data_IF_789116639017
#
_entry.id   IF_789116639017
#
_cell.length_a   1.000
_cell.length_b   1.000
_cell.length_c   1.000
_cell.angle_alpha   90.00
_cell.angle_beta   90.00
_cell.angle_gamma   90.00
#
_symmetry.space_group_name_H-M   'P 1'
#
loop_
_entity.id
_entity.type
_entity.pdbx_description
1 polymer ?
#
# COMPACT_ATOMS: atom_id res chain seq x y z
N UNK A 1 -2.66 -10.19 -7.05
CA UNK A 1 -2.47 -9.52 -5.78
C UNK A 1 -3.33 -9.52 -4.79
N UNK A 2 -3.69 -9.61 -3.80
CA UNK A 2 -4.99 -9.17 -2.90
C UNK A 2 -4.70 -8.39 -1.66
N UNK A 3 -4.81 -7.07 -1.51
CA UNK A 3 -4.92 -6.21 -0.26
C UNK A 3 -6.22 -7.48 0.32
N UNK A 4 -5.54 -7.81 1.74
CA UNK A 4 -6.14 -9.07 2.57
C UNK A 4 -6.61 -8.02 3.45
N UNK A 5 -7.06 -6.93 3.60
CA UNK A 5 -7.44 -5.62 4.78
C UNK A 5 -7.89 -4.81 4.26
N UNK A 6 -9.06 -3.80 4.96
CA UNK A 6 -9.23 -2.51 4.65
C UNK A 6 -9.41 -2.01 5.98
N UNK A 7 -9.78 -0.60 5.68
CA UNK A 7 -8.96 0.53 7.14
C UNK A 7 -10.11 0.28 8.16
N UNK A 8 -11.65 -0.45 7.89
CA UNK A 8 -12.77 -0.41 9.35
C UNK A 8 -12.94 -2.10 9.27
N UNK A 9 -11.44 -3.04 9.00
CA UNK A 9 -11.78 -3.92 9.24
C UNK A 9 -12.07 -4.50 10.87
N UNK A 10 -12.83 -5.72 10.89
CA UNK A 10 -13.14 -5.19 12.14
C UNK A 10 -11.69 -5.88 13.53
N UNK A 11 -12.04 -5.14 14.62
CA UNK A 11 -11.38 -5.03 15.79
C UNK A 11 -11.13 -6.20 16.42
N UNK A 12 -11.84 -7.26 15.71
CA UNK A 12 -12.27 -8.88 16.65
C UNK A 12 -10.97 -9.88 17.24
N UNK A 13 -9.42 -9.61 16.07
CA UNK A 13 -8.61 -9.95 16.33
C UNK A 13 -8.67 -11.36 15.55
N UNK A 14 -9.48 -11.58 14.46
CA UNK A 14 -10.02 -12.61 13.79
C UNK A 14 -9.22 -12.36 12.17
N UNK A 15 -8.63 -11.06 11.49
CA UNK A 15 -8.63 -11.11 10.64
C UNK A 15 -7.93 -12.17 9.85
N UNK A 16 -6.55 -13.00 10.78
CA UNK A 16 -5.91 -13.87 10.17
C UNK A 16 -6.45 -15.31 10.53
N UNK A 17 -6.73 -15.15 11.16
CA UNK A 17 -7.76 -16.43 11.10
C UNK A 17 -9.15 -16.30 9.67
N UNK A 18 -9.96 -15.66 9.71
CA UNK A 18 -10.67 -15.56 8.54
C UNK A 18 -9.47 -15.58 7.33
N UNK A 19 -8.63 -14.90 6.86
CA UNK A 19 -7.62 -15.31 5.82
C UNK A 19 -7.12 -16.61 5.71
N UNK A 20 -6.60 -16.64 6.69
CA UNK A 20 -6.47 -18.52 6.63
C UNK A 20 -7.30 -19.26 6.24
N UNK A 21 -8.25 -19.33 6.27
CA UNK A 21 -9.64 -20.15 6.42
C UNK A 21 -10.57 -19.82 4.94
N UNK A 22 -10.15 -18.70 4.43
CA UNK A 22 -10.40 -17.96 2.88
C UNK A 22 -9.08 -19.18 2.17
N UNK A 23 -7.60 -19.42 2.59
CA UNK A 23 -7.10 -19.57 1.62
C UNK A 23 -7.33 -20.36 0.16
N UNK A 24 -7.80 -21.58 0.28
CA UNK A 24 -8.74 -22.44 -0.22
C UNK A 24 -8.86 -21.60 -1.65
N UNK A 25 -9.93 -20.82 -1.38
CA UNK A 25 -11.19 -20.38 -2.17
C UNK A 25 -10.08 -19.02 -2.83
N UNK A 26 -9.29 -18.35 -2.24
CA UNK A 26 -8.25 -17.45 -2.71
C UNK A 26 -7.33 -18.19 -3.75
N UNK A 27 -7.04 -19.75 -3.96
CA UNK A 27 -6.12 -20.44 -4.23
C UNK A 27 -7.19 -20.71 -5.97
N UNK A 28 -8.28 -20.86 -5.49
CA UNK A 28 -8.98 -21.24 -6.82
C UNK A 28 -9.23 -19.97 -7.46
N UNK A 29 -9.77 -19.16 -7.16
CA UNK A 29 -9.63 -17.36 -7.80
C UNK A 29 -8.19 -17.23 -8.89
N UNK A 30 -7.63 -18.00 -8.01
CA UNK A 30 -5.73 -17.49 -8.98
C UNK A 30 -5.10 -16.55 -8.26
N UNK A 31 -5.80 -15.93 -7.08
CA UNK A 31 -4.96 -15.16 -6.39
C UNK A 31 -3.36 -16.01 -5.54
N UNK A 32 -2.14 -15.05 -6.50
CA UNK A 32 -0.95 -15.73 -6.32
C UNK A 32 0.01 -15.01 -4.95
N UNK A 33 -1.02 -13.82 -4.49
CA UNK A 33 -0.03 -13.23 -3.30
C UNK A 33 -0.91 -12.35 -2.76
N UNK A 34 -0.97 -12.20 -1.45
CA UNK A 34 -1.64 -11.11 -0.84
C UNK A 34 -0.68 -10.21 0.40
N UNK A 35 -1.21 -9.30 0.35
CA UNK A 35 -0.91 -7.84 1.05
C UNK A 35 -1.61 -7.89 2.30
N UNK A 36 -0.75 -7.91 3.47
CA UNK A 36 -1.72 -8.25 5.18
C UNK A 36 -0.98 -7.17 5.68
N UNK A 37 -2.04 -6.45 6.64
CA UNK A 37 -1.72 -5.18 7.51
C UNK A 37 -0.55 -5.25 8.13
N UNK A 38 -0.21 -3.93 8.71
CA UNK A 38 1.05 -4.16 9.42
C UNK A 38 0.59 -4.95 10.95
N UNK A 39 1.82 -5.67 10.77
CA UNK A 39 1.59 -7.00 12.21
C UNK A 39 1.94 -6.53 12.99
N UNK A 40 2.96 -5.69 14.01
CA UNK A 40 3.15 -5.29 14.66
C UNK A 40 2.47 -4.15 15.42
N UNK A 41 2.95 -4.26 17.03
CA UNK A 41 2.36 -3.19 17.71
C UNK A 41 2.50 -2.03 17.95
N UNK A 42 0.90 -0.89 17.29
CA UNK A 42 0.61 0.16 17.51
C UNK A 42 0.32 1.02 18.87
N UNK A 43 0.32 2.39 18.84
CA UNK A 43 0.01 3.20 19.84
C UNK A 43 -1.48 3.11 20.52
N UNK A 44 -2.27 2.55 19.38
CA UNK A 44 -3.71 2.18 19.71
C UNK A 44 -4.14 0.93 19.88
N UNK A 45 -2.67 0.01 20.06
CA UNK A 45 -3.20 -1.01 20.68
C UNK A 45 -4.01 -2.47 20.06
N UNK A 46 -4.78 -3.01 20.54
CA UNK A 46 -5.57 -3.54 19.55
C UNK A 46 -6.79 -3.07 19.03
N UNK A 47 -6.80 -1.97 18.36
CA UNK A 47 -8.25 -1.08 18.20
C UNK A 47 -7.19 -0.01 16.71
N UNK A 48 -6.06 -0.13 16.59
CA UNK A 48 -5.41 0.64 15.64
C UNK A 48 -5.69 -0.22 14.70
N UNK A 49 -4.96 0.19 13.20
CA UNK A 49 -5.16 -0.32 11.81
C UNK A 49 -3.59 -0.52 11.85
N UNK A 50 -2.69 -0.01 12.70
CA UNK A 50 -1.46 0.38 12.59
C UNK A 50 -0.28 0.45 11.98
N UNK A 51 -0.75 2.06 11.04
CA UNK A 51 -0.21 3.01 10.69
C UNK A 51 0.72 4.00 11.72
N UNK A 52 0.05 3.79 12.87
CA UNK A 52 0.59 4.09 13.83
C UNK A 52 1.44 3.07 14.84
N UNK A 53 2.94 3.34 14.11
CA UNK A 53 3.83 2.31 14.84
C UNK A 53 4.55 2.34 15.92
N UNK A 54 4.13 1.32 16.97
CA UNK A 54 4.75 1.00 18.56
C UNK A 54 6.44 0.46 18.50
N UNK A 55 5.97 -0.67 18.58
CA UNK A 55 6.95 -1.70 18.86
C UNK A 55 6.75 -2.57 17.27
N UNK A 56 7.77 -2.52 16.59
CA UNK A 56 8.26 -3.07 15.20
C UNK A 56 8.17 -4.76 15.73
N UNK A 57 9.02 -4.94 16.94
CA UNK A 57 9.68 -6.37 17.13
C UNK A 57 8.06 -7.44 18.04
N UNK A 58 7.54 -6.25 18.20
CA UNK A 58 6.17 -7.14 19.15
C UNK A 58 5.12 -7.73 17.84
N UNK A 59 4.79 -8.58 17.46
CA UNK A 59 4.17 -8.92 16.44
C UNK A 59 2.51 -9.44 17.13
N UNK A 60 2.08 -8.53 18.18
CA UNK A 60 0.58 -9.42 19.15
C UNK A 60 1.27 -10.40 19.88
N UNK A 61 2.36 -10.66 20.88
CA UNK A 61 3.08 -11.25 21.76
C UNK A 61 2.93 -10.70 22.98
N UNK A 62 3.10 -9.52 23.28
CA UNK A 62 3.48 -8.97 24.51
C UNK A 62 2.21 -7.93 24.91
N UNK A 63 1.98 -7.82 26.40
CA UNK A 63 1.32 -6.96 26.66
C UNK A 63 1.73 -5.60 26.54
N UNK A 64 1.57 -4.86 25.87
CA UNK A 64 1.68 -3.41 25.75
C UNK A 64 0.45 -2.22 24.59
N UNK A 65 0.71 -1.29 24.95
CA UNK A 65 -0.77 -0.59 24.68
C UNK A 65 -1.94 -0.99 25.33
N UNK A 66 -2.10 -1.49 26.15
CA UNK A 66 -3.53 -2.27 26.50
C UNK A 66 -3.67 -3.66 26.11
N UNK A 67 -3.00 -4.16 25.19
CA UNK A 67 -3.56 -5.45 24.47
C UNK A 67 -2.30 -5.94 24.17
N UNK A 68 -2.42 -7.53 24.38
CA UNK A 68 -1.65 -8.53 23.50
C UNK A 68 -1.24 -8.42 22.08
N UNK A 69 -2.97 -8.42 21.94
CA UNK A 69 -3.01 -9.06 20.51
C UNK A 69 -3.38 -7.16 19.29
N UNK A 70 -2.36 -7.61 18.19
CA UNK A 70 -2.89 -6.47 17.39
C UNK A 70 -4.45 -6.53 17.08
N UNK A 71 -4.94 -5.35 16.12
CA UNK A 71 -6.54 -5.19 15.90
C UNK A 71 -6.81 -6.66 14.57
N UNK A 72 -5.82 -7.17 14.04
CA UNK A 72 -5.84 -8.39 13.46
C UNK A 72 -5.86 -9.85 13.92
N UNK A 73 -4.80 -9.66 15.34
CA UNK A 73 -4.60 -11.30 16.09
C UNK A 73 -3.65 -10.99 16.59
N UNK A 74 -3.12 -12.30 17.06
CA UNK A 74 -1.71 -12.38 18.17
C UNK A 74 -0.71 -12.97 16.80
N UNK A 75 0.85 -12.75 17.56
CA UNK A 75 1.58 -13.59 17.09
C UNK A 75 1.52 -15.12 16.27
N UNK A 76 0.98 -15.38 17.06
CA UNK A 76 0.64 -17.30 16.90
C UNK A 76 -0.54 -17.40 15.49
N UNK A 77 -1.35 -16.26 15.86
CA UNK A 77 -2.69 -16.38 14.38
C UNK A 77 -1.87 -15.91 12.92
N UNK A 78 -1.15 -14.94 13.77
CA UNK A 78 0.00 -14.49 12.06
C UNK A 78 0.52 -15.57 11.84
N UNK A 79 1.10 -15.39 12.11
CA UNK A 79 2.58 -17.05 11.56
C UNK A 79 1.70 -18.27 11.12
N UNK A 80 0.46 -18.82 11.58
CA UNK A 80 0.03 -19.78 11.69
C UNK A 80 -0.99 -19.34 10.17
N UNK A 81 -1.50 -18.09 10.06
CA UNK A 81 -1.83 -17.39 8.72
C UNK A 81 -0.85 -17.59 7.52
N UNK A 82 0.42 -17.05 8.06
CA UNK A 82 1.22 -16.79 6.67
C UNK A 82 1.53 -18.61 6.23
N UNK A 83 1.99 -18.68 7.25
CA UNK A 83 2.09 -20.80 6.71
C UNK A 83 1.28 -20.82 5.96
N UNK A 84 -0.27 -20.91 6.77
CA UNK A 84 -1.13 -21.52 5.69
C UNK A 84 -0.99 -21.07 4.27
N UNK A 85 -0.69 -19.58 4.20
CA UNK A 85 -1.04 -19.12 2.66
C UNK A 85 -0.22 -19.86 1.53
N UNK A 86 1.33 -19.74 2.40
CA UNK A 86 2.42 -20.43 1.65
C UNK A 86 2.39 -22.05 1.27
N UNK A 87 1.49 -22.54 2.38
CA UNK A 87 1.73 -24.18 1.88
C UNK A 87 0.18 -24.12 0.69
N UNK A 88 -0.28 -23.00 0.36
CA UNK A 88 -1.45 -23.24 -0.96
C UNK A 88 -0.61 -22.69 -2.26
N UNK A 89 0.65 -21.81 -1.64
CA UNK A 89 1.32 -21.42 -2.83
C UNK A 89 0.73 -19.35 -3.03
N UNK A 90 0.98 -18.99 -2.21
CA UNK A 90 0.02 -17.65 -1.99
C UNK A 90 1.08 -17.14 -1.29
N UNK A 91 1.67 -16.17 -2.03
CA UNK A 91 2.80 -15.59 -1.86
C UNK A 91 2.37 -14.21 -0.50
N UNK A 92 3.26 -14.14 0.05
CA UNK A 92 2.89 -13.22 1.32
C UNK A 92 3.64 -11.88 1.62
N UNK A 93 2.97 -10.74 1.12
CA UNK A 93 3.57 -9.39 1.23
C UNK A 93 3.26 -8.82 2.62
N UNK A 94 4.20 -8.23 3.33
CA UNK A 94 3.62 -7.53 4.88
C UNK A 94 3.79 -6.08 4.64
N UNK A 95 3.33 -5.33 4.93
CA UNK A 95 3.26 -3.91 5.29
C UNK A 95 4.28 -3.40 5.90
N UNK A 96 5.19 -2.25 5.64
CA UNK A 96 6.10 -2.06 6.78
C UNK A 96 6.22 -0.46 6.55
N UNK A 97 5.84 0.06 7.69
CA UNK A 97 6.04 1.62 8.21
C UNK A 97 6.93 2.10 8.71
N UNK A 98 7.85 2.70 8.04
CA UNK A 98 9.44 2.49 8.81
C UNK A 98 9.41 4.39 8.79
N UNK A 99 8.23 5.32 8.57
CA UNK A 99 8.34 6.91 8.29
C UNK A 99 8.66 7.48 9.95
N UNK A 100 7.61 6.88 10.58
CA UNK A 100 7.11 7.16 11.51
C UNK A 100 6.87 6.30 12.72
N UNK A 101 7.14 7.05 14.14
CA UNK A 101 6.73 6.00 15.13
C UNK A 101 5.66 6.94 16.22
N UNK A 102 4.73 5.75 17.23
CA UNK A 102 3.45 7.24 17.47
C UNK A 102 3.47 6.75 19.19
N UNK A 103 3.07 6.79 20.22
CA UNK A 103 3.01 6.78 21.39
C UNK A 103 4.24 6.43 22.07
N UNK A 104 5.19 6.96 22.47
CA UNK A 104 6.00 7.21 23.15
C UNK A 104 6.07 6.66 24.37
N UNK A 105 6.80 6.25 25.09
CA UNK A 105 6.74 5.70 26.78
C UNK A 105 6.93 7.11 27.82
N UNK A 106 8.03 7.72 27.26
CA UNK A 106 8.36 9.02 28.04
C UNK A 106 8.56 10.04 27.40
N UNK A 107 8.19 11.15 27.98
CA UNK A 107 8.72 12.71 27.59
C UNK A 107 10.53 12.87 27.57
N UNK A 108 11.09 13.64 26.66
CA UNK A 108 12.11 14.51 26.41
C UNK A 108 12.33 15.36 26.25
N UNK A 109 13.36 16.53 26.81
CA UNK A 109 13.31 17.86 26.62
C UNK A 109 14.98 18.00 25.91
N UNK A 110 14.31 18.82 24.15
CA UNK A 110 15.28 18.79 23.50
C UNK A 110 15.25 20.41 22.89
N UNK A 111 15.98 20.56 21.77
CA UNK A 111 15.77 21.57 20.95
C UNK A 111 15.09 21.64 19.87
N UNK A 112 14.46 22.06 19.41
CA UNK A 112 13.56 21.90 18.32
C UNK A 112 13.41 23.39 17.24
N UNK A 113 13.33 23.66 16.21
CA UNK A 113 12.79 24.67 15.41
C UNK A 113 11.21 24.84 14.91
N UNK A 114 10.25 25.70 14.70
CA UNK A 114 8.23 25.28 14.71
C UNK A 114 9.02 25.66 13.22
N UNK A 115 8.44 24.77 12.27
CA UNK A 115 8.42 25.23 11.10
C UNK A 115 7.10 25.82 10.68
N UNK A 116 6.95 26.60 9.11
CA UNK A 116 6.02 26.51 8.27
C UNK A 116 5.43 25.26 8.02
N UNK A 117 4.40 24.91 8.10
CA UNK A 117 2.97 23.48 7.56
C UNK A 117 3.33 23.57 6.33
N UNK A 118 3.40 24.81 5.65
CA UNK A 118 2.99 24.51 4.11
C UNK A 118 4.13 25.13 3.29
N UNK A 119 5.25 25.09 4.00
CA UNK A 119 6.57 25.39 3.38
C UNK A 119 7.57 25.31 4.82
N UNK A 120 7.72 23.45 4.91
CA UNK A 120 8.72 22.99 6.21
C UNK A 120 9.77 23.59 5.72
N UNK A 121 10.70 24.36 4.82
CA UNK A 121 12.38 24.87 4.70
C UNK A 121 11.91 26.32 5.17
N UNK A 122 10.77 26.82 5.59
CA UNK A 122 10.39 28.34 5.98
C UNK A 122 10.30 27.54 7.75
N UNK A 123 11.77 28.48 8.53
CA UNK A 123 11.59 28.61 10.20
C UNK A 123 10.55 29.75 10.54
N UNK A 124 10.01 29.40 11.39
CA UNK A 124 8.95 30.41 11.98
C UNK A 124 8.88 31.09 13.47
N UNK A 125 9.94 30.19 13.71
CA UNK A 125 11.06 30.76 15.42
C UNK A 125 12.56 30.27 15.07
N UNK A 126 12.98 30.77 16.56
CA UNK A 126 14.66 30.40 15.93
C UNK A 126 14.44 29.38 17.07
N UNK A 127 15.62 28.13 17.63
CA UNK A 127 15.97 27.35 18.29
C UNK A 127 15.31 27.78 19.96
N UNK A 128 14.59 26.71 20.02
CA UNK A 128 13.50 26.79 21.33
C UNK A 128 13.57 25.51 22.02
N UNK A 129 13.65 24.72 23.89
CA UNK A 129 13.63 23.76 24.31
C UNK A 129 11.59 23.57 24.26
N UNK A 130 11.95 22.02 23.66
CA UNK A 130 10.01 21.47 23.89
C UNK A 130 10.60 20.21 24.93
N UNK A 131 9.06 19.97 24.91
CA UNK A 131 9.37 18.24 25.78
C UNK A 131 8.30 17.90 24.90
N UNK A 132 8.76 16.21 24.22
CA UNK A 132 7.60 15.77 23.35
C UNK A 132 7.85 14.16 23.78
N UNK A 133 6.91 13.37 23.52
CA UNK A 133 7.30 11.80 23.53
C UNK A 133 7.59 10.81 22.58
N UNK A 134 9.16 11.20 22.96
CA UNK A 134 10.17 10.40 21.78
C UNK A 134 11.34 9.49 22.51
N UNK A 135 10.77 9.18 23.79
CA UNK A 135 11.00 8.00 24.38
C UNK A 135 10.92 6.62 24.40
N UNK A 136 11.02 5.69 23.60
CA UNK A 136 10.75 4.45 23.89
C UNK A 136 11.64 3.06 24.05
N UNK A 137 11.27 2.34 25.28
CA UNK A 137 11.50 1.61 25.82
C UNK A 137 11.28 0.13 25.99
N UNK A 138 9.92 0.10 25.41
CA UNK A 138 9.09 -0.84 25.01
C UNK A 138 8.81 -2.02 26.55
N UNK A 139 8.56 -1.44 27.68
CA UNK A 139 8.66 -1.89 28.47
C UNK A 139 8.12 -3.57 29.19
N UNK A 140 7.20 -3.86 27.85
CA UNK A 140 6.19 -4.60 27.74
C UNK A 140 6.89 -6.05 27.83
N UNK A 141 8.32 -5.94 26.23
CA UNK A 141 8.79 -6.69 25.65
C UNK A 141 10.13 -7.17 26.54
N UNK A 142 10.66 -6.24 27.25
CA UNK A 142 11.93 -6.34 28.21
C UNK A 142 13.32 -6.37 27.62
N UNK A 143 13.43 -5.98 26.67
CA UNK A 143 14.24 -5.99 25.51
C UNK A 143 14.29 -7.38 25.02
N UNK A 144 13.40 -8.17 24.71
CA UNK A 144 13.16 -9.31 23.99
C UNK A 144 13.88 -8.94 22.72
N UNK A 145 14.26 -9.88 21.70
CA UNK A 145 14.95 -9.27 20.51
C UNK A 145 15.40 -8.07 20.18
N UNK A 146 15.54 -7.36 20.68
CA UNK A 146 16.18 -5.96 20.78
C UNK A 146 16.38 -5.52 21.98
N UNK A 147 17.85 -4.61 22.40
CA UNK A 147 17.46 -3.63 23.37
C UNK A 147 17.64 -2.35 23.29
N UNK A 148 17.63 -1.99 21.93
CA UNK A 148 17.83 -0.53 21.36
C UNK A 148 16.62 0.18 21.78
N UNK A 149 16.62 1.63 22.30
CA UNK A 149 15.72 1.87 23.29
C UNK A 149 15.59 3.71 22.49
N UNK A 150 14.63 4.01 21.73
CA UNK A 150 14.22 5.37 20.46
C UNK A 150 14.50 6.32 21.58
N UNK A 151 15.22 7.58 21.60
CA UNK A 151 15.12 9.00 21.79
C UNK A 151 15.11 10.18 20.47
N UNK A 152 14.92 11.26 21.14
CA UNK A 152 14.47 12.65 20.15
C UNK A 152 15.68 12.43 19.29
N UNK A 153 16.82 12.04 19.27
CA UNK A 153 17.78 11.89 18.18
C UNK A 153 17.80 10.52 17.09
N UNK A 154 16.73 9.79 17.09
CA UNK A 154 16.09 9.29 16.54
C UNK A 154 14.93 9.39 15.45
N UNK A 155 14.57 10.98 16.01
CA UNK A 155 13.89 11.62 14.98
C UNK A 155 14.69 13.02 14.41
N UNK A 156 13.27 13.53 12.90
CA UNK A 156 13.81 14.44 12.41
C UNK A 156 13.04 15.65 12.73
N UNK A 157 11.65 15.07 13.41
CA UNK A 157 10.34 16.22 14.01
C UNK A 157 9.54 15.20 14.49
N UNK A 158 8.95 16.29 14.94
CA UNK A 158 7.48 15.99 15.73
C UNK A 158 6.37 16.75 15.57
N UNK A 159 5.14 16.46 15.74
CA UNK A 159 3.63 17.49 15.77
C UNK A 159 3.23 17.85 17.01
N UNK A 160 3.40 17.23 17.79
CA UNK A 160 3.32 17.46 19.78
C UNK A 160 4.79 17.24 20.35
N UNK A 161 4.23 18.75 21.10
CA UNK A 161 4.68 19.29 22.34
C UNK A 161 3.93 19.37 22.94
N UNK A 162 4.25 19.00 24.99
CA UNK A 162 3.72 19.18 26.17
C UNK A 162 3.27 21.15 26.05
N UNK A 163 4.25 21.42 25.83
CA UNK A 163 4.62 23.02 26.24
C UNK A 163 4.64 23.96 25.18
N UNK A 164 4.02 23.50 23.87
CA UNK A 164 3.36 23.86 22.83
C UNK A 164 2.02 24.29 22.46
N UNK A 165 1.73 24.87 21.74
CA UNK A 165 0.53 25.01 20.39
C UNK A 165 1.24 23.74 19.00
N UNK A 166 -0.08 23.49 18.96
CA UNK A 166 0.17 22.24 17.64
C UNK A 166 0.96 22.79 16.76
N UNK A 167 1.80 22.31 16.20
CA UNK A 167 2.91 22.47 15.02
C UNK A 167 3.26 21.66 14.36
N UNK A 168 4.40 21.57 13.51
CA UNK A 168 5.37 20.82 12.99
C UNK A 168 6.93 21.38 14.09
N UNK A 169 7.52 20.50 14.45
CA UNK A 169 8.51 21.12 15.05
C UNK A 169 9.89 20.22 14.97
N UNK A 170 10.92 20.83 13.96
CA UNK A 170 12.17 20.12 13.55
C UNK A 170 12.96 19.98 14.26
N UNK A 171 13.50 18.71 14.61
CA UNK A 171 14.21 18.69 15.97
C UNK A 171 15.71 18.98 15.49
N UNK A 172 16.49 19.36 16.40
CA UNK A 172 18.00 19.64 16.61
C UNK A 172 18.54 18.94 16.93
N UNK A 173 19.68 17.56 16.14
CA UNK A 173 20.51 16.60 16.77
C UNK A 173 21.57 17.13 16.09
N UNK A 174 22.72 16.01 16.29
CA UNK A 174 23.88 15.42 15.84
C UNK A 174 24.15 15.09 14.49
N UNK A 175 23.05 14.42 13.99
CA UNK A 175 23.48 13.19 13.08
C UNK A 175 22.36 13.93 11.38
N UNK A 176 22.22 14.87 11.44
CA UNK A 176 21.85 15.60 10.40
C UNK A 176 21.38 17.60 10.66
N UNK A 177 21.20 18.14 9.82
CA UNK A 177 21.04 18.94 9.99
C UNK A 177 19.29 19.32 9.16
N UNK A 178 18.07 19.92 9.88
CA UNK A 178 16.68 20.12 8.52
C UNK A 178 16.12 18.91 8.36
N UNK A 179 15.99 19.05 7.61
CA UNK A 179 15.00 17.44 7.17
C UNK A 179 15.51 16.38 6.09
N UNK A 180 15.26 15.69 6.09
CA UNK A 180 16.01 14.68 4.55
C UNK A 180 15.49 15.07 3.17
N UNK A 181 16.56 14.48 2.29
CA UNK A 181 16.21 15.05 0.58
C UNK A 181 15.81 14.06 0.21
N UNK A 182 14.31 14.90 -0.08
CA UNK A 182 13.26 14.10 -1.21
C UNK A 182 13.60 14.45 -2.30
N UNK A 183 12.81 13.88 -3.37
CA UNK A 183 12.63 13.76 -4.58
C UNK A 183 11.64 14.79 -5.15
N UNK A 184 10.48 15.14 -4.41
CA UNK A 184 9.21 15.71 -4.35
C UNK A 184 9.52 17.05 -3.22
N UNK A 185 8.88 18.21 -3.37
CA UNK A 185 9.33 19.69 -3.24
C UNK A 185 8.42 20.28 -2.71
N UNK A 186 6.92 19.34 -2.81
CA UNK A 186 5.93 19.49 -1.99
C UNK A 186 5.72 20.35 -0.39
N UNK A 187 5.21 20.76 -0.27
CA UNK A 187 5.37 21.81 0.73
C UNK A 187 6.67 22.24 1.26
N UNK A 188 7.87 22.78 0.24
CA UNK A 188 8.78 22.76 0.48
C UNK A 188 9.93 21.68 0.02
N UNK A 189 9.24 20.85 1.62
CA UNK A 189 9.85 19.66 1.62
C UNK A 189 9.15 18.65 2.61
N UNK A 190 9.03 17.53 1.74
CA UNK A 190 7.70 16.86 2.22
C UNK A 190 8.20 15.37 3.40
N UNK A 191 9.50 15.63 3.84
CA UNK A 191 9.79 14.28 4.64
C UNK A 191 8.96 14.16 5.38
N UNK A 192 8.94 15.29 6.09
CA UNK A 192 7.39 14.91 7.25
C UNK A 192 6.43 14.54 7.19
N UNK A 193 6.04 13.42 7.85
CA UNK A 193 4.56 13.14 7.46
C UNK A 193 3.58 13.44 8.87
N UNK A 194 3.84 12.82 9.58
CA UNK A 194 2.80 12.83 11.38
C UNK A 194 4.10 12.38 12.19
N UNK A 195 3.54 12.08 13.49
CA UNK A 195 3.81 11.23 14.83
C UNK A 195 5.23 12.22 14.91
N UNK A 196 6.35 11.09 15.22
CA UNK A 196 7.75 10.93 15.31
C UNK A 196 8.13 10.48 14.28
N UNK A 197 8.67 11.68 13.33
CA UNK A 197 9.28 11.40 12.13
C UNK A 197 10.69 10.60 11.98
N UNK A 198 10.94 9.68 11.35
CA UNK A 198 12.27 8.80 11.86
C UNK A 198 13.53 9.60 10.98
N UNK A 199 14.67 9.71 11.53
CA UNK A 199 16.01 10.05 10.99
C UNK A 199 16.59 8.99 10.31
N UNK A 200 16.16 9.08 8.97
CA UNK A 200 17.20 7.65 8.59
C UNK A 200 18.08 8.04 8.58
N UNK A 201 19.05 9.34 8.46
CA UNK A 201 20.48 9.57 8.71
C UNK A 201 21.11 9.29 9.86
N UNK A 202 20.39 8.51 11.19
CA UNK A 202 21.07 8.48 12.48
C UNK A 202 21.72 6.73 11.93
N UNK A 203 22.82 6.67 12.02
CA UNK A 203 23.63 5.32 11.67
C UNK A 203 22.66 3.93 13.22
N UNK A 204 22.69 4.42 13.94
CA UNK A 204 22.20 3.51 15.48
C UNK A 204 20.54 3.13 14.45
N UNK A 205 19.66 4.16 13.92
CA UNK A 205 18.61 3.73 13.54
C UNK A 205 18.54 2.92 12.04
N UNK A 206 19.30 3.30 11.50
CA UNK A 206 19.56 2.40 10.13
C UNK A 206 20.03 0.87 10.36
N UNK A 207 20.68 0.83 11.51
CA UNK A 207 21.10 -0.59 12.17
C UNK A 207 20.53 -1.20 12.92
N UNK A 208 19.72 -0.55 13.34
CA UNK A 208 17.97 -1.04 14.11
C UNK A 208 16.77 -1.61 13.05
N UNK A 209 16.67 -1.10 12.17
CA UNK A 209 15.78 -0.77 10.93
C UNK A 209 16.34 -2.14 10.25
N UNK A 210 17.27 -2.51 9.84
CA UNK A 210 18.08 -3.29 9.17
C UNK A 210 18.16 -4.63 9.84
N UNK A 211 18.66 -4.77 11.10
CA UNK A 211 18.16 -6.10 12.04
C UNK A 211 16.44 -6.08 12.09
N UNK A 212 15.97 -5.21 12.31
CA UNK A 212 14.60 -5.81 12.39
C UNK A 212 13.93 -6.31 10.98
N UNK A 213 14.25 -5.79 9.77
CA UNK A 213 13.75 -6.70 8.68
C UNK A 213 14.25 -7.85 8.69
N UNK A 214 15.71 -8.31 9.00
CA UNK A 214 15.99 -9.74 9.25
C UNK A 214 15.21 -10.55 10.09
N UNK A 215 15.12 -10.17 11.35
CA UNK A 215 14.46 -10.87 12.19
C UNK A 215 13.09 -10.94 11.96
N UNK A 216 12.43 -9.79 11.30
CA UNK A 216 10.83 -9.86 10.90
C UNK A 216 10.72 -11.54 9.57
N UNK A 217 11.99 -10.97 8.69
CA UNK A 217 11.73 -12.57 8.00
C UNK A 217 12.26 -13.43 8.60
N UNK A 218 12.78 -13.58 9.40
CA UNK A 218 13.23 -14.91 10.00
C UNK A 218 11.92 -15.52 11.11
N UNK A 219 10.88 -14.30 11.32
CA UNK A 219 9.91 -15.11 11.83
C UNK A 219 8.82 -15.40 10.91
N UNK A 220 8.51 -14.85 9.85
CA UNK A 220 7.28 -14.75 8.27
C UNK A 220 7.43 -15.51 7.62
N UNK A 221 8.90 -15.40 7.20
CA UNK A 221 9.33 -15.97 5.76
C UNK A 221 8.81 -15.40 4.58
N UNK A 222 8.00 -14.22 4.95
CA UNK A 222 7.40 -13.21 4.01
C UNK A 222 7.96 -12.99 2.72
N UNK A 223 7.38 -13.41 1.49
CA UNK A 223 7.80 -13.15 0.13
C UNK A 223 8.34 -11.75 -0.82
N UNK A 224 7.57 -10.47 0.32
CA UNK A 224 7.37 -9.74 -0.56
C UNK A 224 7.01 -8.62 0.48
N UNK A 225 6.93 -7.00 0.33
CA UNK A 225 7.02 -6.47 1.04
C UNK A 225 5.99 -4.92 0.51
N UNK A 226 5.44 -4.34 1.48
CA UNK A 226 4.53 -2.94 0.85
C UNK A 226 5.34 -1.95 1.74
N UNK A 227 5.78 -0.83 1.59
CA UNK A 227 6.66 -0.26 2.00
C UNK A 227 5.66 1.47 2.06
N UNK A 228 5.11 1.90 3.34
CA UNK A 228 3.78 2.60 2.86
C UNK A 228 4.85 3.86 3.30
N UNK A 229 4.16 5.03 2.77
CA UNK A 229 4.53 6.04 2.67
C UNK A 229 6.18 6.77 2.03
N UNK A 230 6.10 5.90 0.88
CA UNK A 230 7.49 6.22 0.50
C UNK A 230 8.05 7.56 0.14
N UNK A 231 7.25 8.28 -0.63
CA UNK A 231 6.77 9.75 -0.71
C UNK A 231 8.07 10.47 -0.11
N UNK A 232 7.65 10.27 1.44
CA UNK A 232 8.51 10.87 2.54
C UNK A 232 9.40 10.14 3.26
N UNK A 233 10.34 9.43 2.08
CA UNK A 233 11.52 8.98 2.85
C UNK A 233 12.60 9.25 2.13
N UNK A 234 13.68 9.06 2.54
CA UNK A 234 15.24 9.09 1.24
C UNK A 234 14.83 7.77 0.50
N UNK A 235 14.68 7.77 -0.81
CA UNK A 235 14.95 6.90 -1.76
C UNK A 235 16.48 6.09 -1.48
N UNK A 236 17.28 6.47 -0.63
CA UNK A 236 18.59 5.91 -0.62
C UNK A 236 18.78 5.00 0.62
N UNK A 237 17.69 5.51 1.33
CA UNK A 237 17.06 4.36 2.74
C UNK A 237 16.61 2.87 2.15
N UNK A 238 15.57 2.88 1.58
CA UNK A 238 15.36 2.32 0.85
C UNK A 238 15.85 1.12 0.09
N UNK A 239 16.69 1.66 -0.63
CA UNK A 239 17.66 1.08 -1.91
C UNK A 239 18.29 0.02 -0.73
N UNK A 240 19.29 0.81 0.17
CA UNK A 240 19.81 0.16 1.04
C UNK A 240 19.24 -0.59 1.62
N UNK A 241 18.12 -0.58 2.21
CA UNK A 241 17.42 -1.44 3.45
C UNK A 241 16.72 -2.69 2.16
N UNK A 242 16.45 -2.49 1.37
CA UNK A 242 16.10 -3.64 0.40
C UNK A 242 17.14 -4.39 -0.24
N UNK A 243 18.33 -3.75 -0.79
CA UNK A 243 19.77 -4.61 -0.38
C UNK A 243 19.81 -5.28 0.28
N UNK A 244 19.70 -5.02 1.64
CA UNK A 244 20.51 -5.83 2.51
C UNK A 244 19.36 -6.64 3.44
N UNK A 245 18.19 -6.42 3.42
CA UNK A 245 17.03 -7.57 3.41
C UNK A 245 17.14 -8.60 2.46
N UNK A 246 17.60 -8.55 1.14
CA UNK A 246 17.86 -9.15 0.01
C UNK A 246 18.91 -9.95 0.01
N UNK A 247 20.07 -9.65 0.78
CA UNK A 247 21.21 -10.08 0.86
C UNK A 247 21.70 -11.00 2.04
N UNK A 248 20.62 -10.67 3.22
CA UNK A 248 20.57 -11.70 4.59
C UNK A 248 19.61 -12.78 4.55
N UNK A 249 18.44 -12.52 3.47
CA UNK A 249 17.77 -13.65 3.28
C UNK A 249 17.83 -14.52 2.08
N UNK A 250 18.90 -14.23 1.23
CA UNK A 250 18.95 -14.93 0.03
C UNK A 250 18.03 -15.15 -0.90
N UNK A 251 16.77 -13.90 -0.60
CA UNK A 251 15.44 -14.37 -1.22
C UNK A 251 15.31 -12.92 -2.25
N UNK A 252 14.90 -12.95 -3.34
CA UNK A 252 14.50 -11.87 -4.30
C UNK A 252 13.22 -11.93 -3.94
N UNK A 253 13.51 -10.86 -2.67
CA UNK A 253 11.64 -10.35 -2.15
C UNK A 253 11.23 -9.30 -3.00
N UNK A 254 9.72 -9.11 -3.23
CA UNK A 254 9.44 -8.88 -4.03
C UNK A 254 8.67 -6.99 -3.13
N UNK A 255 9.30 -6.47 -3.52
CA UNK A 255 8.85 -4.69 -3.41
C UNK A 255 7.90 -4.07 -3.77
N UNK A 256 7.08 -3.35 -3.38
CA UNK A 256 6.00 -2.53 -4.03
C UNK A 256 6.11 -1.07 -3.33
N UNK A 257 6.01 0.35 -3.30
CA UNK A 257 6.01 1.28 -2.12
C UNK A 257 4.60 1.89 -2.55
N UNK A 258 4.48 2.60 -1.81
CA UNK A 258 3.33 3.55 -1.69
C UNK A 258 4.02 4.92 -2.41
N UNK A 259 3.55 5.46 -3.69
CA UNK A 259 4.21 6.90 -3.87
C UNK A 259 2.85 7.40 -4.15
N UNK A 260 2.12 8.14 -2.81
CA UNK A 260 0.57 8.68 -3.53
C UNK A 260 1.02 10.07 -4.30
N UNK A 261 1.21 9.76 -5.68
CA UNK A 261 0.73 11.18 -6.34
C UNK A 261 0.41 11.60 -7.58
N UNK A 262 -0.90 11.26 -7.53
CA UNK A 262 -1.68 10.97 -8.76
C UNK A 262 -1.75 12.21 -10.06
N UNK A 263 -1.38 12.00 -11.13
CA UNK A 263 -0.79 12.74 -12.21
C UNK A 263 0.47 13.22 -12.13
N UNK A 264 1.31 12.89 -11.01
CA UNK A 264 2.28 13.94 -11.04
C UNK A 264 3.53 11.73 -11.60
N UNK A 265 3.36 11.34 -12.94
CA UNK A 265 3.81 9.74 -13.38
C UNK A 265 5.47 10.27 -13.25
N UNK A 266 5.78 11.27 -13.55
CA UNK A 266 7.45 11.58 -13.40
C UNK A 266 7.96 12.04 -12.42
N UNK A 267 7.14 12.02 -11.38
CA UNK A 267 7.81 11.75 -9.85
C UNK A 267 8.04 10.15 -9.55
N UNK A 268 7.35 9.37 -9.68
CA UNK A 268 7.02 8.25 -9.53
C UNK A 268 8.17 7.58 -10.35
N UNK A 269 8.15 7.61 -11.72
CA UNK A 269 9.48 8.05 -12.64
C UNK A 269 10.38 7.54 -11.31
N UNK A 270 10.65 8.99 -11.02
CA UNK A 270 12.25 9.58 -10.62
C UNK A 270 12.60 9.10 -9.21
N UNK A 271 11.52 8.17 -8.59
CA UNK A 271 11.48 7.62 -7.36
C UNK A 271 12.24 5.92 -7.99
N UNK A 272 11.38 5.37 -8.87
CA UNK A 272 12.52 3.80 -9.55
C UNK A 272 13.24 4.35 -10.16
N UNK A 273 13.93 5.17 -10.64
CA UNK A 273 14.84 5.18 -11.29
C UNK A 273 16.63 5.59 -10.08
N UNK A 274 15.70 6.75 -9.36
CA UNK A 274 16.58 6.82 -8.13
C UNK A 274 16.85 5.40 -7.03
N UNK A 275 15.73 4.82 -6.81
CA UNK A 275 16.16 3.43 -6.28
C UNK A 275 16.82 2.29 -7.50
N UNK A 276 17.25 2.88 -8.04
CA UNK A 276 17.61 1.79 -9.26
C UNK A 276 16.87 0.29 -9.38
N UNK A 277 15.43 0.74 -9.31
CA UNK A 277 14.25 -0.18 -9.93
C UNK A 277 14.33 -1.18 -8.73
N UNK A 278 14.80 -1.26 -7.75
CA UNK A 278 14.70 -2.26 -6.49
C UNK A 278 12.88 -2.14 -5.90
N UNK A 279 12.46 -1.60 -6.12
CA UNK A 279 11.34 -1.44 -6.05
C UNK A 279 10.02 -1.26 -7.39
N UNK A 280 8.64 -1.70 -7.18
CA UNK A 280 7.59 -1.28 -8.18
C UNK A 280 6.86 -0.49 -7.48
N UNK A 281 6.05 0.21 -7.68
CA UNK A 281 5.35 1.59 -7.25
C UNK A 281 3.83 1.30 -7.39
N UNK A 282 2.72 1.55 -6.72
CA UNK A 282 1.36 1.64 -6.70
C UNK A 282 1.21 2.79 -8.22
N UNK A 283 0.29 2.35 -8.66
CA UNK A 283 -0.28 3.58 -10.06
C UNK A 283 -1.47 4.55 -9.41
N UNK A 284 -1.31 5.41 -8.46
CA UNK A 284 -2.09 6.08 -7.99
C UNK A 284 -2.38 7.15 -9.10
N UNK A 285 -2.09 7.51 -10.12
CA UNK A 285 -2.35 7.90 -11.43
C UNK A 285 -3.41 6.94 -12.19
N UNK A 286 -3.43 5.99 -12.54
CA UNK A 286 -4.25 4.89 -12.69
C UNK A 286 -5.44 4.77 -12.27
N UNK A 287 -5.44 4.68 -10.65
CA UNK A 287 -6.54 4.82 -9.66
C UNK A 287 -7.41 5.92 -9.94
N UNK A 288 -6.60 7.17 -10.17
CA UNK A 288 -7.61 8.32 -10.09
C UNK A 288 -8.14 8.68 -11.74
N UNK A 289 -7.56 7.91 -12.82
CA UNK A 289 -8.27 8.14 -14.18
C UNK A 289 -9.32 7.30 -13.95
N UNK A 290 -9.33 6.27 -13.18
CA UNK A 290 -10.81 5.17 -12.65
C UNK A 290 -11.39 5.94 -11.75
N UNK A 291 -11.31 6.51 -11.21
CA UNK A 291 -12.62 7.80 -10.21
C UNK A 291 -13.09 8.12 -10.94
N UNK A 292 -12.20 9.13 -11.62
CA UNK A 292 -12.51 10.50 -12.82
C UNK A 292 -13.55 9.42 -13.39
N UNK A 293 -13.22 8.73 -14.51
CA UNK A 293 -13.91 7.84 -15.13
C UNK A 293 -15.00 7.76 -14.76
N UNK A 294 -15.35 6.78 -13.64
CA UNK A 294 -16.24 6.36 -12.90
C UNK A 294 -17.27 7.94 -12.61
N UNK A 295 -17.08 8.91 -12.06
CA UNK A 295 -17.36 10.11 -12.28
C UNK A 295 -18.12 10.74 -13.35
N UNK A 296 -17.31 10.73 -14.36
CA UNK A 296 -17.94 11.10 -15.61
C UNK A 296 -18.73 10.92 -16.55
N UNK A 297 -18.43 8.99 -16.50
CA UNK A 297 -19.41 7.61 -16.79
C UNK A 297 -19.41 8.45 -18.43
N UNK A 298 -20.89 8.58 -19.70
CA UNK A 298 -20.52 8.43 -20.93
C UNK A 298 -19.73 9.81 -21.53
N UNK A 299 -19.82 10.55 -20.67
CA UNK A 299 -18.80 11.63 -20.94
C UNK A 299 -17.12 11.65 -20.91
N UNK A 300 -16.96 10.51 -20.59
CA UNK A 300 -15.00 10.49 -20.24
C UNK A 300 -14.58 9.60 -21.18
N UNK A 301 -14.06 10.35 -22.22
CA UNK A 301 -13.02 9.31 -22.78
C UNK A 301 -12.01 8.53 -22.58
N UNK A 302 -13.11 7.16 -23.08
CA UNK A 302 -11.76 5.93 -22.39
C UNK A 302 -10.15 5.71 -23.07
N UNK A 303 -10.38 6.27 -24.30
CA UNK A 303 -8.88 6.56 -24.97
C UNK A 303 -7.57 6.94 -24.03
N UNK A 304 -8.49 7.73 -22.83
CA UNK A 304 -7.05 8.47 -22.21
C UNK A 304 -7.10 7.98 -20.91
N UNK A 305 -7.74 6.29 -20.49
CA UNK A 305 -8.01 5.96 -19.47
C UNK A 305 -6.38 5.16 -18.53
N UNK A 306 -5.36 5.69 -19.81
CA UNK A 306 -3.76 5.22 -19.25
C UNK A 306 -2.74 6.40 -19.38
N UNK A 307 -3.38 7.26 -20.02
CA UNK A 307 -2.36 8.65 -19.68
C UNK A 307 -2.10 9.22 -18.69
N UNK A 308 -0.73 9.73 -18.87
CA UNK A 308 -0.12 9.81 -17.74
C UNK A 308 0.09 8.80 -16.47
N UNK A 309 -0.24 7.32 -16.94
CA UNK A 309 -0.26 6.91 -16.04
C UNK A 309 1.45 5.76 -15.83
N UNK A 310 1.71 5.55 -14.75
CA UNK A 310 2.78 4.22 -14.84
C UNK A 310 2.67 3.53 -15.22
N UNK A 311 1.77 2.66 -15.38
CA UNK A 311 1.25 1.24 -16.25
C UNK A 311 1.61 1.74 -17.66
N UNK A 312 1.74 3.00 -18.24
CA UNK A 312 1.77 3.25 -19.82
C UNK A 312 3.43 3.56 -19.42
N UNK A 313 3.81 4.23 -18.53
CA UNK A 313 5.30 4.49 -18.64
C UNK A 313 6.29 3.48 -18.21
N UNK A 314 6.18 2.58 -17.54
CA UNK A 314 6.73 1.63 -16.89
C UNK A 314 6.05 0.53 -16.48
N UNK A 315 5.22 -0.49 -17.30
CA UNK A 315 4.65 -1.75 -16.68
C UNK A 315 5.17 -2.04 -16.35
N UNK A 316 6.48 -2.44 -15.98
CA UNK A 316 7.21 -3.73 -15.16
C UNK A 316 7.17 -3.64 -13.64
N UNK A 317 7.44 -2.10 -13.22
CA UNK A 317 6.95 -1.74 -12.12
C UNK A 317 5.95 -1.24 -11.81
N UNK A 318 4.88 -1.08 -12.64
CA UNK A 318 3.35 -0.78 -12.22
C UNK A 318 2.90 -1.31 -11.29
N UNK A 319 1.90 -1.11 -10.05
CA UNK A 319 1.24 -2.46 -9.55
C UNK A 319 -0.06 -1.45 -9.28
N UNK A 320 -1.12 -2.20 -10.35
CA UNK A 320 -2.30 -1.55 -10.56
C UNK A 320 -3.10 -1.64 -9.56
N UNK A 321 -4.23 -0.92 -9.20
CA UNK A 321 -5.79 -0.59 -8.12
C UNK A 321 -6.34 -0.20 -8.66
N UNK A 322 -7.17 -0.35 -8.44
CA UNK A 322 -8.79 0.28 -7.91
C UNK A 322 -9.22 0.83 -7.37
N UNK A 323 -9.10 0.47 -6.14
CA UNK A 323 -9.34 0.90 -4.59
C UNK A 323 -8.76 0.39 -4.00
N UNK A 324 -8.31 1.07 -2.26
CA UNK A 324 -7.25 0.84 -1.58
C UNK A 324 -8.19 0.83 -0.25
N UNK A 325 -7.39 0.91 0.70
CA UNK A 325 -7.93 1.29 2.16
C UNK A 325 -7.58 3.11 2.52
N UNK A 326 -7.11 3.56 1.78
CA UNK A 326 -6.96 4.82 1.67
C UNK A 326 -7.73 5.94 0.61
N UNK A 327 -8.37 5.51 -0.41
CA UNK A 327 -9.23 6.01 -1.44
C UNK A 327 -10.72 5.81 -0.80
N UNK A 328 -10.60 4.37 0.08
CA UNK A 328 -12.23 3.81 0.19
C UNK A 328 -13.13 5.46 0.96
N UNK A 329 -14.74 4.93 0.89
CA UNK A 329 -15.31 6.26 1.61
C UNK A 329 -15.19 6.31 2.73
N UNK A 330 -14.94 7.97 3.35
CA UNK A 330 -14.77 8.59 4.82
C UNK A 330 -13.17 8.45 5.41
N UNK A 331 -12.13 8.22 4.22
CA UNK A 331 -10.88 8.85 4.23
C UNK A 331 -10.51 9.42 3.74
N UNK A 332 -8.78 10.08 4.60
CA UNK A 332 -8.31 11.02 3.96
C UNK A 332 -8.24 11.36 2.36
N UNK A 333 -7.80 10.36 1.44
CA UNK A 333 -7.50 9.90 0.63
C UNK A 333 -8.94 9.57 -0.31
N UNK A 334 -10.03 10.12 -0.11
CA UNK A 334 -11.11 9.25 -0.32
C UNK A 334 -11.28 9.89 -1.71
N UNK A 335 -10.97 8.89 -3.01
CA UNK A 335 -11.61 8.75 -4.12
C UNK A 335 -11.65 7.71 -4.22
N UNK A 336 -13.08 6.85 -3.95
CA UNK A 336 -13.50 5.60 -4.73
C UNK A 336 -13.92 5.39 -6.19
N UNK A 337 -13.74 4.24 -6.72
CA UNK A 337 -14.25 4.27 -7.87
C UNK A 337 -15.85 3.98 -7.93
N UNK A 338 -16.75 4.60 -9.20
CA UNK A 338 -18.32 4.00 -8.41
C UNK A 338 -18.40 2.60 -8.83
N UNK A 339 -19.58 2.49 -8.30
CA UNK A 339 -20.05 0.54 -8.03
C UNK A 339 -19.49 0.20 -9.79
N UNK A 340 -20.41 0.86 -10.72
CA UNK A 340 -20.75 0.77 -11.74
C UNK A 340 -20.18 0.76 -12.42
N UNK A 341 -18.71 1.32 -12.45
CA UNK A 341 -17.33 1.02 -12.97
C UNK A 341 -16.27 0.29 -12.49
N UNK A 342 -16.53 -0.04 -11.62
CA UNK A 342 -15.44 -1.10 -10.99
C UNK A 342 -15.03 -2.26 -11.87
N UNK A 343 -16.28 -3.51 -11.99
CA UNK A 343 -16.30 -4.38 -13.41
C UNK A 343 -14.84 -3.76 -14.37
N UNK A 344 -15.35 -2.51 -15.07
CA UNK A 344 -14.49 -2.41 -16.20
C UNK A 344 -13.30 -2.23 -15.42
N UNK A 345 -12.92 -1.50 -14.22
CA UNK A 345 -11.50 -1.16 -13.92
C UNK A 345 -10.80 -2.37 -13.78
N UNK A 346 -11.64 -3.57 -12.73
CA UNK A 346 -11.08 -4.94 -12.90
C UNK A 346 -10.50 -5.58 -14.18
N UNK A 347 -11.56 -5.47 -15.41
CA UNK A 347 -11.30 -6.03 -16.48
C UNK A 347 -10.06 -5.32 -17.31
N UNK A 348 -9.64 -4.39 -16.76
CA UNK A 348 -8.59 -3.26 -16.87
C UNK A 348 -7.50 -3.87 -17.04
N UNK A 349 -7.16 -3.96 -15.56
CA UNK A 349 -6.16 -4.67 -14.75
C UNK A 349 -5.97 -5.83 -14.66
N UNK A 350 -6.88 -6.96 -14.82
CA UNK A 350 -6.66 -8.44 -14.67
C UNK A 350 -6.57 -9.14 -16.16
N UNK A 351 -6.92 -8.39 -17.24
CA UNK A 351 -7.36 -9.08 -18.57
C UNK A 351 -6.09 -8.49 -19.31
N UNK A 352 -5.31 -7.43 -19.32
CA UNK A 352 -4.45 -6.85 -19.90
C UNK A 352 -2.87 -7.21 -19.50
N UNK A 353 -2.16 -6.73 -20.56
CA UNK A 353 -0.36 -7.69 -20.17
C UNK A 353 0.01 -6.87 -18.95
N UNK A 354 0.14 -5.42 -19.57
CA UNK A 354 0.73 -4.08 -18.22
C UNK A 354 0.45 -4.30 -17.11
N UNK A 355 1.23 -3.70 -16.04
CA UNK A 355 1.50 -3.90 -14.84
C UNK A 355 0.73 -5.11 -13.90
N UNK A 356 0.99 -5.02 -12.78
CA UNK A 356 0.90 -5.83 -11.54
C UNK A 356 -0.36 -5.74 -10.72
N UNK A 357 -1.24 -6.61 -10.67
CA UNK A 357 -2.90 -6.28 -10.55
C UNK A 357 -3.08 -6.62 -8.80
N UNK A 358 -3.72 -5.57 -8.54
CA UNK A 358 -3.50 -5.68 -7.05
C UNK A 358 -5.27 -5.67 -7.12
N UNK A 359 -6.16 -6.59 -6.35
CA UNK A 359 -7.48 -6.85 -5.46
C UNK A 359 -7.71 -5.87 -4.19
N UNK A 360 -8.62 -5.13 -3.87
CA UNK A 360 -9.29 -4.53 -2.84
C UNK A 360 -10.02 -5.79 -1.83
N UNK A 361 -9.72 -5.80 -1.23
CA UNK A 361 -10.38 -6.68 0.08
C UNK A 361 -12.48 -6.36 0.10
N UNK A 362 -12.44 -5.46 0.00
CA UNK A 362 -14.44 -5.29 -0.06
C UNK A 362 -14.77 -5.54 -1.31
N UNK A 363 -13.96 -5.37 -2.51
CA UNK A 363 -13.99 -5.27 -3.78
C UNK A 363 -14.39 -7.22 -4.33
N UNK A 364 -13.66 -8.11 -3.08
CA UNK A 364 -14.06 -9.44 -3.28
C UNK A 364 -15.17 -10.15 -2.13
N UNK A 365 -15.37 -9.18 -1.04
CA UNK A 365 -15.65 -9.89 0.22
C UNK A 365 -16.98 -8.98 0.27
N UNK A 366 -17.14 -7.72 0.02
CA UNK A 366 -17.70 -7.01 0.52
C UNK A 366 -17.05 -6.02 2.03
N UNK A 367 -18.16 -5.25 2.35
CA UNK A 367 -17.76 -4.43 3.54
C UNK A 367 -18.86 -3.66 4.28
N UNK A 368 -19.43 -3.63 5.28
CA UNK A 368 -20.33 -2.23 5.90
C UNK A 368 -19.09 -2.01 7.00
N UNK A 369 -19.47 -0.83 7.34
CA UNK A 369 -18.72 0.28 8.30
C UNK A 369 -19.65 1.42 8.60
N UNK A 370 -19.26 1.82 9.85
CA UNK A 370 -19.78 3.15 9.79
C UNK A 370 -18.84 4.43 10.63
N UNK A 371 -18.48 5.30 10.01
CA UNK A 371 -17.71 6.43 10.19
C UNK A 371 -18.34 8.16 10.01
N UNK A 372 -17.43 9.10 10.49
CA UNK A 372 -18.27 10.44 10.84
C UNK A 372 -17.28 11.31 8.81
N UNK A 373 -18.34 11.44 8.10
CA UNK A 373 -17.71 12.54 7.13
C UNK A 373 -17.31 13.94 7.88
N UNK A 374 -16.49 14.69 6.86
CA UNK A 374 -15.59 15.64 7.37
C UNK A 374 -16.81 16.84 8.25
N UNK A 375 -17.44 17.01 7.90
CA UNK A 375 -18.66 17.77 8.33
C UNK A 375 -19.02 16.97 9.75
N UNK A 376 -18.38 15.98 10.22
CA UNK A 376 -18.80 15.23 11.84
C UNK A 376 -19.92 14.59 11.51
N UNK A 377 -20.62 14.20 10.64
CA UNK A 377 -21.89 13.37 10.31
C UNK A 377 -21.71 12.07 10.30
N UNK A 378 -22.65 10.82 11.11
CA UNK A 378 -22.62 9.50 11.02
C UNK A 378 -23.04 9.43 9.83
N UNK A 379 -22.17 8.46 9.06
CA UNK A 379 -22.41 7.58 8.04
C UNK A 379 -22.52 6.43 7.55
N UNK A 380 -23.57 5.56 7.04
CA UNK A 380 -23.43 4.13 7.35
C UNK A 380 -22.99 3.86 5.79
N UNK A 381 -21.54 2.96 5.33
CA UNK A 381 -21.01 3.10 4.08
C UNK A 381 -21.17 1.13 3.74
N UNK A 382 -21.59 0.78 3.28
CA UNK A 382 -21.89 -0.57 2.28
C UNK A 382 -21.21 -0.30 0.98
N UNK A 383 -20.14 -1.85 0.88
CA UNK A 383 -19.39 -1.71 -0.11
C UNK A 383 -19.62 -3.29 -0.28
N UNK A 384 -19.90 -3.48 -1.75
CA UNK A 384 -20.73 -4.42 -2.26
C UNK A 384 -19.60 -5.31 -2.76
N UNK A 385 -19.61 -6.64 -3.19
CA UNK A 385 -18.76 -7.54 -3.58
C UNK A 385 -18.95 -7.03 -5.41
N UNK A 386 -17.80 -6.80 -5.97
CA UNK A 386 -17.99 -6.53 -7.41
C UNK A 386 -18.65 -7.17 -7.89
N UNK A 387 -19.02 -7.10 -9.36
CA UNK A 387 -20.19 -8.35 -9.46
C UNK A 387 -19.15 -8.41 -10.87
N UNK A 388 -19.44 -9.88 -11.45
CA UNK A 388 -18.23 -10.64 -11.62
C UNK A 388 -16.88 -10.60 -11.62
N UNK A 389 -16.59 -10.49 -10.23
CA UNK A 389 -15.06 -9.90 -10.49
C UNK A 389 -14.25 -11.76 -10.13
N UNK A 390 -14.97 -12.62 -9.52
CA UNK A 390 -14.51 -14.18 -9.64
C UNK A 390 -14.61 -14.46 -10.94
N UNK A 391 -15.12 -14.46 -11.95
CA UNK A 391 -15.29 -14.45 -13.75
C UNK A 391 -13.81 -13.73 -14.13
N UNK A 392 -13.88 -12.71 -13.54
CA UNK A 392 -12.78 -12.11 -14.02
C UNK A 392 -11.26 -12.82 -13.65
N UNK A 393 -11.18 -13.10 -12.39
CA UNK A 393 -10.08 -13.40 -11.27
C UNK A 393 -9.98 -14.62 -12.52
N UNK A 394 -10.54 -15.65 -12.94
CA UNK A 394 -10.80 -16.89 -13.43
C UNK A 394 -10.21 -16.60 -14.98
N UNK A 395 -10.51 -15.50 -15.58
CA UNK A 395 -10.22 -15.34 -16.97
C UNK A 395 -9.33 -14.83 -17.31
N UNK A 396 -8.14 -14.21 -15.92
CA UNK A 396 -6.72 -14.20 -15.66
C UNK A 396 -6.45 -15.12 -15.76
N UNK A 397 -6.72 -15.82 -14.95
CA UNK A 397 -5.77 -17.31 -14.14
C UNK A 397 -5.90 -18.40 -16.09
N UNK A 398 -7.06 -18.37 -16.90
CA UNK A 398 -7.02 -19.21 -17.67
C UNK A 398 -6.66 -18.51 -19.47
N UNK A 399 -7.25 -17.31 -19.57
CA UNK A 399 -7.13 -16.97 -21.01
C UNK A 399 -6.07 -15.60 -20.91
N UNK A 400 -6.07 -15.04 -20.24
CA UNK A 400 -5.45 -14.02 -20.26
C UNK A 400 -3.49 -13.63 -20.79
N UNK A 401 -3.44 -14.46 -21.69
CA UNK A 401 -1.63 -14.93 -22.03
C UNK A 401 -1.18 -14.59 -23.06
N UNK A 402 -0.23 -14.48 -23.70
CA UNK A 402 0.18 -14.24 -24.99
C UNK A 402 0.01 -12.67 -25.44
N UNK A 403 0.21 -12.55 -26.76
CA UNK A 403 0.36 -11.14 -27.40
C UNK A 403 -0.73 -9.72 -27.25
N UNK A 404 -0.57 -9.20 -26.72
CA UNK A 404 -1.85 -7.83 -26.88
C UNK A 404 -2.31 -6.96 -28.05
N UNK A 405 -3.05 -7.06 -28.42
CA UNK A 405 -3.45 -6.16 -29.47
C UNK A 405 -4.74 -5.36 -28.94
N UNK A 406 -4.45 -3.68 -29.00
CA UNK A 406 -5.33 -2.84 -28.49
C UNK A 406 -6.22 -2.26 -29.70
N UNK A 407 -7.21 -2.00 -29.12
CA UNK A 407 -8.33 -1.51 -30.04
C UNK A 407 -9.20 -0.03 -29.14
N UNK A 408 -8.14 0.89 -29.56
CA UNK A 408 -8.66 2.04 -28.55
C UNK A 408 -8.68 2.95 -29.72
N UNK A 409 -9.58 3.32 -30.57
CA UNK A 409 -10.17 4.18 -31.14
C UNK A 409 -11.61 4.59 -31.09
N UNK A 410 -12.10 4.58 -30.32
CA UNK A 410 -13.69 5.12 -29.93
C UNK A 410 -13.78 5.58 -28.74
N UNK A 411 -14.06 7.04 -28.48
CA UNK A 411 -14.01 7.60 -27.28
C UNK A 411 -14.94 6.68 -25.97
N UNK A 412 -16.00 5.87 -26.38
CA UNK A 412 -16.79 5.34 -25.35
C UNK A 412 -16.86 3.57 -25.09
N UNK A 413 -15.72 3.20 -26.44
CA UNK A 413 -15.71 1.75 -26.68
C UNK A 413 -14.21 1.06 -26.53
N UNK A 414 -13.63 0.68 -25.76
CA UNK A 414 -12.26 0.19 -25.79
C UNK A 414 -12.79 -1.34 -26.04
N UNK A 415 -11.53 -1.90 -26.75
CA UNK A 415 -10.65 -3.52 -27.21
C UNK A 415 -9.73 -3.78 -27.29
N UNK A 416 -9.73 -5.15 -26.37
CA UNK A 416 -8.26 -5.67 -27.03
C UNK A 416 -8.33 -6.82 -26.70
N UNK A 417 -7.30 -7.79 -27.60
CA UNK A 417 -7.19 -9.32 -27.82
C UNK A 417 -6.08 -9.68 -26.81
N UNK A 418 -5.92 -11.09 -26.34
CA UNK A 418 -4.76 -11.44 -25.63
C UNK A 418 -4.84 -12.77 -26.86
N UNK A 419 -3.24 -13.06 -27.04
CA UNK A 419 -3.42 -14.21 -28.33
C UNK A 419 -3.61 -15.52 -27.72
N UNK A 420 -2.97 -15.77 -26.48
CA UNK A 420 -2.52 -17.21 -25.39
C UNK A 420 -1.52 -17.54 -26.20
N UNK A 421 -1.32 -18.65 -25.52
CA UNK A 421 0.06 -19.25 -25.36
C UNK A 421 -0.32 -20.67 -25.84
N UNK A 422 0.98 -21.73 -25.51
CA UNK A 422 0.43 -23.36 -25.78
C UNK A 422 -0.48 -24.23 -24.98
N UNK A 423 -0.14 -23.20 -23.81
CA UNK A 423 -1.10 -23.51 -22.46
C UNK A 423 -2.80 -23.19 -22.36
N UNK A 424 -3.00 -21.90 -22.85
CA UNK A 424 -3.42 -20.96 -22.68
C UNK A 424 -4.38 -20.62 -24.03
N UNK A 425 -5.42 -20.49 -24.08
CA UNK A 425 -6.21 -19.65 -25.14
C UNK A 425 -6.57 -18.29 -24.62
N UNK A 426 -6.22 -17.81 -25.73
CA UNK A 426 -6.33 -16.05 -25.71
C UNK A 426 -7.77 -15.66 -25.46
N UNK A 427 -7.69 -14.55 -25.37
CA UNK A 427 -8.99 -13.76 -24.91
C UNK A 427 -9.50 -12.27 -25.83
N UNK A 428 -10.68 -12.17 -26.17
CA UNK A 428 -10.84 -10.56 -26.29
C UNK A 428 -11.89 -10.16 -25.47
N UNK A 429 -12.01 -8.97 -25.21
CA UNK A 429 -12.44 -8.34 -24.06
C UNK A 429 -12.80 -6.79 -25.13
N UNK A 430 -14.28 -6.60 -24.64
CA UNK A 430 -14.82 -5.36 -25.19
C UNK A 430 -15.39 -4.52 -24.07
N UNK A 431 -15.22 -3.32 -23.31
CA UNK A 431 -15.83 -2.67 -22.56
C UNK A 431 -16.50 -1.44 -23.00
N UNK A 432 -17.74 -0.68 -22.25
CA UNK A 432 -18.31 0.27 -22.97
C UNK A 432 -18.77 1.58 -21.50
N UNK A 433 -18.26 2.67 -21.51
CA UNK A 433 -18.92 3.64 -20.37
C UNK A 433 -20.21 3.75 -20.65
N UNK A 434 -20.88 3.71 -21.59
CA UNK A 434 -22.34 3.90 -22.02
C UNK A 434 -23.08 2.82 -22.74
N UNK A 435 -23.90 2.57 -22.97
CA UNK A 435 -24.78 1.44 -23.39
C UNK A 435 -24.45 0.88 -24.86
N UNK A 436 -25.02 -0.35 -24.58
CA UNK A 436 -24.11 -1.14 -25.61
C UNK A 436 -24.17 -0.86 -26.75
N UNK A 437 -22.63 -1.00 -26.96
CA UNK A 437 -22.22 -1.24 -28.68
C UNK A 437 -21.41 -2.03 -29.08
N UNK A 438 -21.26 -2.04 -30.53
CA UNK A 438 -20.74 -2.77 -31.15
C UNK A 438 -18.62 -2.31 -31.16
N UNK A 439 -18.13 -3.70 -31.21
CA UNK A 439 -16.62 -2.92 -31.82
C UNK A 439 -16.15 -3.90 -32.47
N UNK A 440 -15.64 -3.27 -33.65
CA UNK A 440 -14.81 -4.09 -34.78
C UNK A 440 -13.50 -3.94 -34.26
N UNK A 441 -13.23 -5.88 -34.36
CA UNK A 441 -11.48 -6.12 -34.14
C UNK A 441 -11.21 -6.59 -35.17
N UNK A 442 -11.08 -6.10 -36.29
CA UNK A 442 -10.24 -6.76 -37.42
C UNK A 442 -9.17 -8.07 -37.59
N UNK A 443 -8.26 -8.41 -36.34
CA UNK A 443 -7.04 -8.85 -36.45
C UNK A 443 -7.62 -9.88 -35.44
N UNK A 444 -8.46 -10.38 -35.22
CA UNK A 444 -8.94 -11.51 -34.02
C UNK A 444 -8.59 -12.92 -34.31
N UNK A 445 -7.34 -13.42 -33.83
CA UNK A 445 -6.79 -15.07 -34.04
C UNK A 445 -7.33 -15.87 -33.15
N UNK A 446 -8.28 -16.46 -33.19
CA UNK A 446 -8.58 -17.45 -31.79
C UNK A 446 -8.43 -18.74 -32.37
N UNK A 447 -7.29 -19.42 -30.84
CA UNK A 447 -7.16 -21.01 -31.40
C UNK A 447 -8.27 -21.48 -30.26
N UNK A 448 -9.42 -21.72 -30.88
CA UNK A 448 -10.39 -22.16 -30.49
C UNK A 448 -9.50 -24.33 -29.62
N UNK A 449 -9.40 -24.10 -28.70
CA UNK A 449 -9.69 -25.72 -27.74
C UNK A 449 -11.55 -25.95 -27.99
N UNK A 450 -11.50 -27.03 -27.59
CA UNK A 450 -12.55 -27.30 -27.83
C UNK A 450 -13.26 -27.61 -26.31
N UNK A 451 -13.52 -26.44 -25.87
CA UNK A 451 -14.36 -26.36 -24.35
C UNK A 451 -15.24 -25.61 -24.77
N UNK A 452 -16.06 -25.22 -25.57
CA UNK A 452 -17.26 -24.67 -25.82
C UNK A 452 -17.79 -22.93 -24.99
N UNK A 453 -17.32 -22.05 -26.21
CA UNK A 453 -17.77 -20.77 -26.07
C UNK A 453 -18.45 -20.51 -27.39
N UNK A 454 -19.72 -20.61 -27.97
CA UNK A 454 -20.12 -20.28 -28.78
C UNK A 454 -20.29 -18.90 -29.20
N UNK A 455 -19.61 -18.84 -30.27
CA UNK A 455 -20.16 -17.46 -31.30
C UNK A 455 -21.70 -16.80 -31.18
N UNK A 456 -21.74 -15.46 -30.84
CA UNK A 456 -22.58 -14.79 -31.40
C UNK A 456 -22.38 -13.91 -32.17
#
# INVERSE_FOLDING_TARGET
MLQGFHWYSEGDAKLYENTKNSADYLKELGISAIWLPPAYKAAGGGYSVGYDPYDLFDLGEFEQKGTVSTKYGNKKQYLDCTKTLQEKGISVIVDIVLNHKAGGDETEKFHAIKVNPENRQQNVSDPFEIESYTKFTFPGREKKYSAFEWNFTCFSGVDYALNQEEGIFQIIHDFGDGWEEMIDDEKGNYDYLMYNDIDQRNPFVRKELNDWGKWYHDQVHFDGVRLDAVKHQSPDFYKEWLYNLRSNTQKNIFAVGEYWAPGEVNLLQKYIDTTEGSMSLFDSSLQQNFHIASKEGANYDLRKIFDETLTLLNPTHSVTVVDNHDTQPLQDLEAPVEKWFKPLAYALILLRENGYPCVFYPDLFGANYTDKDKEGNEQEIFLDKVEKIDELLKARQEFAYGFQRDYFDDANSLGWTREGNDDHSGCAVVLSNKDAGEKNMPEVFFTITSAGFQKK
#
